data_IF_461911278296
#
_entry.id   IF_461911278296
#
_cell.length_a   1.000
_cell.length_b   1.000
_cell.length_c   1.000
_cell.angle_alpha   90.00
_cell.angle_beta   90.00
_cell.angle_gamma   90.00
#
_symmetry.space_group_name_H-M   'P 1'
#
loop_
_entity.id
_entity.type
_entity.pdbx_description
1 polymer ?
#
# COMPACT_ATOMS: atom_id res chain seq x y z
N UNK A 1 11.44 -2.77 -28.65
CA UNK A 1 10.74 -1.82 -29.21
C UNK A 1 9.55 -0.84 -28.49
N UNK A 2 9.65 -0.56 -27.53
CA UNK A 2 8.43 -0.15 -26.87
C UNK A 2 7.49 -0.78 -25.97
N UNK A 3 7.99 -1.00 -24.66
CA UNK A 3 7.37 -1.80 -23.53
C UNK A 3 7.20 -0.54 -22.22
N UNK A 4 5.74 0.30 -22.57
CA UNK A 4 5.78 1.13 -21.32
C UNK A 4 4.37 0.96 -21.31
N UNK A 5 3.91 -0.26 -20.59
CA UNK A 5 2.39 -0.34 -20.51
C UNK A 5 2.35 1.03 -18.67
N UNK A 6 1.27 1.80 -18.89
CA UNK A 6 1.08 2.71 -18.09
C UNK A 6 -0.19 2.12 -16.98
N UNK A 7 0.38 2.03 -15.84
CA UNK A 7 -0.26 1.49 -14.94
C UNK A 7 -1.39 2.56 -13.87
N UNK A 8 -2.49 2.67 -13.54
CA UNK A 8 -3.51 3.83 -13.07
C UNK A 8 -3.54 3.13 -11.48
N UNK A 9 -2.25 3.52 -10.47
CA UNK A 9 -2.76 3.61 -9.11
C UNK A 9 -3.73 4.69 -8.66
N UNK A 10 -4.37 3.94 -7.52
CA UNK A 10 -5.19 4.98 -6.73
C UNK A 10 -5.69 4.82 -5.66
N UNK A 11 -4.60 6.00 -4.78
CA UNK A 11 -4.84 5.18 -3.19
C UNK A 11 -6.16 6.10 -2.76
N UNK A 12 -6.58 4.96 -2.05
CA UNK A 12 -7.61 5.14 -1.02
C UNK A 12 -6.85 5.16 0.47
N UNK A 13 -7.04 6.31 1.02
CA UNK A 13 -7.19 6.40 2.33
C UNK A 13 -8.18 5.80 3.20
N UNK A 14 -8.68 4.74 3.89
CA UNK A 14 -9.57 4.31 5.08
C UNK A 14 -8.32 4.59 6.14
N UNK A 15 -8.64 6.06 6.27
CA UNK A 15 -7.81 6.90 7.63
C UNK A 15 -9.35 5.93 8.46
N UNK A 16 -8.68 4.85 8.91
CA UNK A 16 -9.61 3.99 10.10
C UNK A 16 -9.35 5.26 11.45
N UNK A 17 -8.96 6.35 11.48
CA UNK A 17 -9.65 7.34 12.92
C UNK A 17 -10.93 7.08 13.47
N UNK A 18 -11.15 5.76 13.79
CA UNK A 18 -12.36 5.67 15.29
C UNK A 18 -12.23 6.03 16.33
N UNK A 19 -12.80 6.79 16.59
CA UNK A 19 -12.29 7.16 18.37
C UNK A 19 -13.42 6.35 19.09
N UNK A 20 -12.35 5.34 20.26
CA UNK A 20 -13.13 5.47 21.38
C UNK A 20 -12.39 6.05 22.29
N UNK A 21 -12.90 7.14 22.19
CA UNK A 21 -13.20 7.69 23.66
C UNK A 21 -14.14 6.98 24.52
N UNK A 22 -13.75 5.83 25.02
CA UNK A 22 -14.73 5.47 26.56
C UNK A 22 -14.32 6.35 27.86
N UNK A 23 -15.03 7.36 27.31
CA UNK A 23 -15.07 8.07 28.87
C UNK A 23 -15.73 7.35 29.96
N UNK A 24 -15.08 7.46 31.02
CA UNK A 24 -15.67 6.52 33.06
C UNK A 24 -16.92 6.95 32.65
N UNK A 25 -17.27 6.25 33.37
CA UNK A 25 -17.38 6.15 34.85
C UNK A 25 -17.71 5.06 35.70
N UNK A 26 -17.62 4.48 37.06
CA UNK A 26 -17.77 3.47 38.08
C UNK A 26 -17.23 2.17 38.14
N UNK A 27 -16.20 2.16 39.16
CA UNK A 27 -15.60 0.98 39.77
C UNK A 27 -14.37 0.93 40.60
N UNK A 28 -14.53 1.91 41.78
CA UNK A 28 -13.84 1.68 43.14
C UNK A 28 -12.75 0.21 42.52
N UNK A 29 -11.10 1.10 42.94
CA UNK A 29 -9.56 0.63 43.74
C UNK A 29 -9.53 -0.83 43.53
N UNK A 30 -8.54 -0.71 42.56
CA UNK A 30 -7.37 -2.38 42.90
C UNK A 30 -6.19 -2.14 41.70
N UNK A 31 -4.89 -1.82 42.10
CA UNK A 31 -3.66 -1.19 41.71
C UNK A 31 -2.84 -2.72 41.23
N UNK A 32 -4.02 -2.72 39.45
CA UNK A 32 -3.52 -3.87 38.46
C UNK A 32 -2.33 -2.91 37.78
N UNK A 33 -0.91 -3.56 38.13
CA UNK A 33 0.27 -3.14 37.00
C UNK A 33 -0.20 -3.42 35.62
N UNK A 34 0.33 -2.75 35.17
CA UNK A 34 0.66 -3.15 33.91
C UNK A 34 0.28 -3.86 32.49
N UNK A 35 -0.83 -4.00 32.51
CA UNK A 35 -1.39 -4.43 30.55
C UNK A 35 -1.30 -3.15 30.10
N UNK A 36 -0.82 -1.90 29.65
CA UNK A 36 -0.89 -1.01 28.56
C UNK A 36 -1.27 -2.29 27.21
N UNK A 37 -2.57 -2.60 26.98
CA UNK A 37 -2.75 -2.85 25.36
C UNK A 37 -2.39 -1.67 24.96
N UNK A 38 -1.03 -1.19 24.50
CA UNK A 38 -0.99 -0.65 23.43
C UNK A 38 -1.84 -1.76 22.43
N UNK A 39 -2.77 -1.48 22.11
CA UNK A 39 -3.30 -1.57 20.47
C UNK A 39 -2.78 -0.68 19.55
N UNK A 40 -1.37 -0.82 19.32
CA UNK A 40 -0.47 -0.56 18.53
C UNK A 40 -1.17 -1.02 17.41
N UNK A 41 -1.95 -0.50 16.99
CA UNK A 41 -2.16 -0.34 15.58
C UNK A 41 -0.99 0.32 14.57
N UNK A 42 -0.15 -0.61 14.44
CA UNK A 42 0.85 -0.08 13.55
C UNK A 42 0.38 1.25 12.60
N UNK A 43 0.30 2.12 12.21
CA UNK A 43 0.29 3.31 11.61
C UNK A 43 -0.02 2.13 10.12
N UNK A 44 -1.03 2.12 9.14
CA UNK A 44 -1.33 1.21 8.18
C UNK A 44 -2.01 2.54 6.91
N UNK A 45 -1.55 1.72 5.90
CA UNK A 45 -1.87 2.71 4.11
C UNK A 45 -2.16 1.19 3.28
N UNK A 46 -3.31 1.51 2.91
CA UNK A 46 -4.03 0.70 1.78
C UNK A 46 -3.49 1.06 0.63
N UNK A 47 -3.13 0.38 -0.15
CA UNK A 47 -2.82 0.76 -1.33
C UNK A 47 -3.30 0.15 -2.89
N UNK A 48 -4.18 0.68 -3.71
CA UNK A 48 -5.16 0.21 -5.02
C UNK A 48 -4.51 0.78 -5.66
N UNK A 49 -4.56 -0.50 -7.10
CA UNK A 49 -4.28 -0.33 -8.23
C UNK A 49 -5.58 -0.78 -9.55
N UNK A 50 -5.88 -0.41 -10.20
CA UNK A 50 -6.43 -0.80 -11.83
C UNK A 50 -5.73 -1.63 -12.43
N UNK A 51 -5.75 -2.47 -12.65
CA UNK A 51 -4.54 -3.64 -13.32
C UNK A 51 -5.08 -3.12 -14.98
N UNK A 52 -3.47 -3.32 -16.08
CA UNK A 52 -3.41 -3.17 -16.68
C UNK A 52 -4.00 -4.06 -17.52
N UNK A 53 -5.16 -3.93 -18.91
CA UNK A 53 -5.29 -4.77 -19.93
C UNK A 53 -5.06 -4.95 -20.82
N UNK A 54 -3.94 -4.16 -20.90
CA UNK A 54 -3.26 -3.44 -22.48
C UNK A 54 -2.15 -3.94 -22.44
N UNK A 55 -1.12 -3.27 -23.43
CA UNK A 55 0.13 -3.09 -23.60
C UNK A 55 0.31 -1.79 -24.10
N UNK A 56 1.55 -1.05 -24.51
CA UNK A 56 1.98 -0.32 -25.28
C UNK A 56 1.50 -0.22 -26.59
N UNK A 57 1.50 -1.71 -27.24
CA UNK A 57 1.07 -1.61 -28.94
C UNK A 57 -0.19 -1.44 -28.70
N UNK A 58 -1.14 -1.80 -27.79
CA UNK A 58 -2.71 -1.87 -27.94
C UNK A 58 -2.97 -3.36 -27.67
N UNK A 59 -1.93 -4.35 -27.77
CA UNK A 59 -1.90 -5.50 -27.61
C UNK A 59 -2.82 -6.12 -26.34
N UNK A 60 -3.20 -6.86 -26.67
CA UNK A 60 -3.97 -7.17 -25.15
C UNK A 60 -3.05 -8.06 -23.95
N UNK A 61 -3.06 -7.52 -22.60
CA UNK A 61 -2.00 -7.93 -21.84
C UNK A 61 -2.92 -9.43 -21.54
N UNK A 62 -2.10 -10.43 -21.52
CA UNK A 62 -2.92 -11.64 -21.58
C UNK A 62 -1.61 -12.51 -20.42
N UNK A 63 -0.46 -12.18 -20.04
CA UNK A 63 0.68 -12.67 -19.45
C UNK A 63 1.31 -12.34 -17.99
N UNK A 64 0.30 -11.45 -17.53
CA UNK A 64 0.25 -10.83 -16.69
C UNK A 64 0.70 -11.61 -15.04
N UNK A 65 1.74 -11.38 -14.69
CA UNK A 65 2.43 -12.75 -13.78
C UNK A 65 1.98 -11.85 -11.98
N UNK A 66 1.78 -10.83 -12.25
CA UNK A 66 1.69 -9.91 -10.58
C UNK A 66 2.21 -8.17 -10.92
N UNK A 67 2.77 -8.13 -9.21
CA UNK A 67 2.81 -6.50 -9.37
C UNK A 67 3.80 -6.55 -8.43
N UNK A 68 4.38 -5.35 -8.52
CA UNK A 68 5.77 -4.78 -7.34
C UNK A 68 5.43 -3.71 -6.70
N UNK A 69 5.08 -3.36 -5.63
CA UNK A 69 4.63 -2.36 -5.07
C UNK A 69 5.79 -1.46 -4.60
N UNK A 70 6.27 -1.10 -4.96
CA UNK A 70 7.26 0.12 -4.34
C UNK A 70 6.79 1.37 -3.01
N UNK A 71 7.55 1.63 -1.69
CA UNK A 71 7.39 2.50 -0.54
C UNK A 71 8.66 2.87 -0.21
N UNK A 72 8.85 4.24 0.10
CA UNK A 72 9.36 5.01 0.91
C UNK A 72 9.14 6.10 1.25
N UNK A 73 10.08 7.07 2.08
CA UNK A 73 9.67 7.98 2.41
C UNK A 73 10.08 9.08 1.78
N UNK A 74 11.08 8.79 0.74
CA UNK A 74 11.47 9.40 -0.41
C UNK A 74 10.93 9.23 -2.02
N UNK A 75 10.99 10.37 -2.47
CA UNK A 75 10.08 10.34 -4.16
C UNK A 75 11.31 9.42 -4.68
N UNK A 76 12.33 10.06 -4.76
CA UNK A 76 13.29 8.86 -5.48
C UNK A 76 14.19 7.94 -5.11
N UNK A 77 13.56 7.44 -3.24
CA UNK A 77 14.13 6.77 -2.97
C UNK A 77 12.92 5.28 -2.09
N UNK A 78 12.38 4.76 -3.19
CA UNK A 78 11.32 4.13 -2.37
C UNK A 78 12.27 2.35 -2.88
N UNK A 79 13.12 2.17 -1.74
CA UNK A 79 14.06 1.09 -1.49
C UNK A 79 13.06 -0.46 -0.95
N UNK A 80 12.20 -0.13 -0.44
CA UNK A 80 11.54 -1.63 -0.04
C UNK A 80 9.80 -1.54 -0.97
N UNK A 81 9.92 -2.98 -1.38
CA UNK A 81 9.28 -3.80 -2.32
C UNK A 81 8.74 -4.64 -2.04
N UNK A 82 7.27 -4.63 -2.17
CA UNK A 82 6.35 -6.42 -1.85
C UNK A 82 6.26 -6.65 -3.53
N UNK A 83 6.37 -8.06 -3.54
CA UNK A 83 6.07 -8.23 -4.84
C UNK A 83 4.87 -9.21 -4.33
N UNK A 84 3.88 -9.15 -5.68
CA UNK A 84 2.34 -9.68 -5.25
C UNK A 84 2.70 -10.48 -6.33
N UNK A 85 2.71 -11.75 -6.28
CA UNK A 85 2.59 -13.07 -7.52
C UNK A 85 1.17 -13.38 -7.76
N UNK A 86 0.41 -12.24 -7.68
CA UNK A 86 -1.50 -12.31 -7.89
C UNK A 86 -1.42 -11.42 -9.19
N UNK A 87 -2.05 -11.94 -10.30
CA UNK A 87 -2.67 -10.83 -10.96
C UNK A 87 -4.15 -10.57 -10.93
N UNK A 88 -4.98 -11.15 -9.94
CA UNK A 88 -5.96 -10.76 -9.82
C UNK A 88 -5.67 -9.76 -8.46
N UNK A 89 -5.03 -9.73 -7.47
CA UNK A 89 -4.59 -9.12 -6.26
C UNK A 89 -4.53 -7.41 -7.12
N UNK A 90 -5.33 -6.80 -6.59
CA UNK A 90 -5.39 -4.78 -6.80
C UNK A 90 -5.56 -4.57 -5.76
N UNK A 91 -5.04 -4.94 -4.72
CA UNK A 91 -5.09 -4.02 -3.59
C UNK A 91 -4.08 -4.51 -2.88
N UNK A 92 -3.75 -3.94 -1.65
CA UNK A 92 -2.11 -4.30 -0.59
C UNK A 92 -2.15 -3.33 0.79
N UNK A 93 -2.49 -4.04 1.73
CA UNK A 93 -2.17 -3.23 2.66
C UNK A 93 -0.75 -3.43 2.96
N UNK A 94 -0.03 -2.14 3.69
CA UNK A 94 1.33 -2.01 3.93
C UNK A 94 0.87 -1.33 5.75
N UNK A 95 1.61 -2.49 6.82
CA UNK A 95 1.66 -1.90 7.88
C UNK A 95 3.12 -1.46 8.04
N UNK A 96 3.09 -1.28 9.27
CA UNK A 96 4.82 -0.79 10.49
C UNK A 96 4.90 0.72 9.60
N UNK A 97 4.57 1.42 8.95
CA UNK A 97 4.68 2.59 8.75
C UNK A 97 4.76 4.29 9.96
N UNK A 98 5.77 4.17 10.29
CA UNK A 98 6.25 5.30 11.42
C UNK A 98 5.44 6.92 10.43
N UNK A 99 5.33 7.67 11.32
CA UNK A 99 5.17 8.97 11.47
C UNK A 99 5.87 9.45 9.92
N UNK A 100 5.24 10.35 9.07
CA UNK A 100 5.96 11.05 8.11
C UNK A 100 5.26 11.16 6.81
N UNK A 101 5.82 11.23 5.78
CA UNK A 101 4.99 11.28 4.57
C UNK A 101 5.92 9.92 3.67
N UNK A 102 5.18 8.83 3.43
CA UNK A 102 5.57 7.95 3.10
C UNK A 102 4.97 7.88 0.93
N UNK A 103 5.56 7.18 0.13
CA UNK A 103 5.23 7.27 -1.44
C UNK A 103 5.00 6.14 -1.38
N UNK A 104 4.31 6.00 -2.46
CA UNK A 104 3.70 4.74 -3.12
C UNK A 104 3.55 4.65 -4.45
N UNK A 105 4.03 3.39 -5.34
CA UNK A 105 4.04 3.11 -6.52
C UNK A 105 4.19 1.60 -7.10
N UNK A 106 3.14 1.98 -8.11
CA UNK A 106 2.97 -0.27 -8.19
C UNK A 106 3.52 0.07 -9.81
N UNK A 107 4.24 -1.25 -10.13
CA UNK A 107 4.38 -1.84 -11.27
C UNK A 107 3.83 -3.45 -11.34
N UNK A 108 3.43 -3.52 -12.92
CA UNK A 108 3.00 -4.79 -13.11
C UNK A 108 4.62 -5.40 -13.74
N UNK A 109 4.25 -6.85 -13.80
CA UNK A 109 5.04 -7.89 -14.30
C UNK A 109 4.44 -8.77 -15.25
N UNK A 110 4.93 -9.69 -15.94
CA UNK A 110 4.88 -10.44 -16.99
C UNK A 110 5.33 -11.63 -16.46
N UNK A 111 5.09 -12.79 -16.78
CA UNK A 111 5.82 -13.65 -16.87
C UNK A 111 6.78 -13.91 -17.52
N UNK A 112 7.51 -13.31 -18.06
CA UNK A 112 8.95 -13.14 -18.54
C UNK A 112 9.49 -12.29 -18.02
N UNK A 113 9.06 -11.70 -16.94
CA UNK A 113 9.68 -10.98 -16.10
C UNK A 113 9.88 -9.77 -16.62
N UNK A 114 8.86 -9.12 -17.29
CA UNK A 114 9.15 -7.86 -18.48
C UNK A 114 8.05 -6.81 -17.26
N UNK A 115 8.74 -5.85 -16.63
CA UNK A 115 7.99 -5.20 -15.65
C UNK A 115 7.02 -3.62 -16.22
N UNK A 116 6.38 -3.30 -16.16
CA UNK A 116 6.05 -1.79 -16.81
C UNK A 116 6.45 -0.44 -16.38
N UNK A 117 6.23 0.07 -16.87
CA UNK A 117 6.55 1.68 -15.98
C UNK A 117 5.57 1.62 -14.63
N UNK A 118 6.36 2.34 -13.63
CA UNK A 118 5.62 2.95 -12.20
C UNK A 118 3.95 3.78 -12.74
N UNK A 119 3.20 3.26 -12.11
CA UNK A 119 2.51 3.88 -11.99
C UNK A 119 2.32 5.49 -11.21
N UNK A 120 1.47 6.44 -11.39
CA UNK A 120 1.30 7.79 -10.86
C UNK A 120 1.90 7.37 -9.16
N UNK A 121 2.85 8.67 -8.74
CA UNK A 121 2.84 8.47 -7.51
C UNK A 121 1.70 8.72 -6.29
N UNK A 122 1.63 8.23 -5.34
CA UNK A 122 1.20 7.73 -4.06
C UNK A 122 1.18 8.64 -2.82
N UNK A 123 0.99 9.33 -2.13
CA UNK A 123 1.22 10.04 -1.47
C UNK A 123 0.53 9.44 -0.16
N UNK A 124 1.00 9.25 1.44
CA UNK A 124 0.50 8.81 2.43
C UNK A 124 0.75 10.12 3.78
N UNK A 125 0.83 10.94 4.63
CA UNK A 125 0.73 11.23 5.54
C UNK A 125 0.34 10.84 6.59
N UNK A 126 1.49 9.95 7.59
CA UNK A 126 1.16 9.33 9.04
C UNK A 126 1.21 10.26 9.63
N UNK A 127 0.39 10.81 10.99
CA UNK A 127 0.39 11.30 11.92
C UNK A 127 1.29 10.48 13.10
#
# INVERSE_FOLDING_TARGET
MVHRTALRATLSALSLGLLLAITGCDGSGETYSGLSYSSGTSPTALVSWTPPVQRTDGSALTDLAGYRVYYGKALNSMSRIIEIRNPGQTSQFIDDLNTGTWYFAVTAYTRDGLESEMSNLGAKRIL
#
